data_IF_396690508100
#
_entry.id   IF_396690508100
#
_cell.length_a   1.000
_cell.length_b   1.000
_cell.length_c   1.000
_cell.angle_alpha   90.00
_cell.angle_beta   90.00
_cell.angle_gamma   90.00
#
_symmetry.space_group_name_H-M   'P 1'
#
loop_
_entity.id
_entity.type
_entity.pdbx_description
1 polymer ?
#
# COMPACT_ATOMS: atom_id res chain seq x y z
N UNK A 1 -22.22 -3.11 -31.59
CA UNK A 1 -21.39 -3.68 -30.25
C UNK A 1 -21.26 -3.05 -29.22
N UNK A 2 -22.34 -2.61 -27.99
CA UNK A 2 -21.72 -2.40 -26.57
C UNK A 2 -21.24 -3.20 -26.00
N UNK A 3 -19.37 -3.27 -25.72
CA UNK A 3 -18.71 -4.05 -24.96
C UNK A 3 -19.52 -3.40 -23.46
N UNK A 4 -20.06 -4.58 -22.94
CA UNK A 4 -20.50 -4.05 -21.34
C UNK A 4 -19.20 -4.12 -20.67
N UNK A 5 -19.08 -3.45 -19.93
CA UNK A 5 -17.59 -3.16 -18.60
C UNK A 5 -18.35 -4.00 -17.67
N UNK A 6 -17.78 -4.98 -17.39
CA UNK A 6 -17.92 -6.18 -16.12
C UNK A 6 -17.94 -5.16 -14.89
N UNK A 7 -18.79 -5.52 -14.33
CA UNK A 7 -18.73 -4.80 -12.43
C UNK A 7 -17.41 -5.18 -12.25
N UNK A 8 -16.88 -4.11 -11.45
CA UNK A 8 -15.74 -3.16 -11.03
C UNK A 8 -15.60 -4.21 -9.56
N UNK A 9 -15.11 -4.97 -9.42
CA UNK A 9 -14.65 -5.50 -7.57
C UNK A 9 -14.17 -4.64 -7.38
N UNK A 10 -13.95 -3.98 -6.64
CA UNK A 10 -13.31 -2.81 -5.96
C UNK A 10 -12.22 -2.08 -6.34
N UNK A 11 -11.03 -1.71 -5.89
CA UNK A 11 -10.09 -0.94 -6.13
C UNK A 11 -9.76 -0.81 -8.02
N UNK A 12 -9.68 -2.08 -8.23
CA UNK A 12 -9.33 -2.57 -9.58
C UNK A 12 -9.54 -1.46 -10.47
N UNK A 13 -8.91 -1.37 -11.44
CA UNK A 13 -9.01 -0.02 -12.56
C UNK A 13 -8.69 1.38 -11.76
N UNK A 14 -8.29 1.43 -11.01
CA UNK A 14 -8.46 2.93 -10.27
C UNK A 14 -6.76 3.72 -11.08
N UNK A 15 -6.14 2.82 -11.44
CA UNK A 15 -4.80 3.04 -12.15
C UNK A 15 -5.27 3.81 -13.36
N UNK A 16 -6.19 3.77 -13.86
CA UNK A 16 -7.33 4.28 -15.34
C UNK A 16 -7.28 5.29 -15.45
N UNK A 17 -7.89 5.63 -13.69
CA UNK A 17 -8.16 7.23 -13.04
C UNK A 17 -7.51 7.79 -12.92
N UNK A 18 -6.03 7.73 -12.85
CA UNK A 18 -4.74 8.50 -12.87
C UNK A 18 -4.43 9.51 -13.91
N UNK A 19 -4.42 10.91 -12.94
CA UNK A 19 -4.52 11.45 -14.29
C UNK A 19 -2.66 11.66 -14.30
N UNK A 20 -2.77 11.95 -16.12
CA UNK A 20 -0.70 11.76 -16.13
C UNK A 20 -0.33 12.90 -15.89
N UNK A 21 1.13 13.57 -15.51
CA UNK A 21 1.46 14.65 -15.69
C UNK A 21 2.71 14.83 -16.96
N UNK A 22 2.30 15.42 -17.46
CA UNK A 22 4.15 15.59 -18.01
C UNK A 22 4.88 17.03 -17.33
N UNK A 23 5.94 16.14 -17.39
CA UNK A 23 7.31 16.14 -17.38
C UNK A 23 7.95 17.06 -18.19
N UNK A 24 8.91 18.13 -17.76
CA UNK A 24 10.09 18.34 -19.07
C UNK A 24 11.49 17.74 -18.35
N UNK A 25 12.41 16.97 -19.05
CA UNK A 25 13.63 16.77 -18.56
C UNK A 25 13.98 17.58 -18.73
N UNK A 26 14.81 18.30 -17.80
CA UNK A 26 15.80 19.68 -17.93
C UNK A 26 16.91 19.26 -18.50
N UNK A 27 17.61 18.12 -18.83
CA UNK A 27 19.05 17.84 -19.38
C UNK A 27 18.57 17.40 -21.10
N UNK A 28 17.64 16.82 -21.29
CA UNK A 28 17.65 16.49 -22.66
C UNK A 28 16.00 17.05 -23.69
N UNK A 29 15.29 18.16 -22.72
CA UNK A 29 14.62 18.91 -23.26
C UNK A 29 13.17 18.27 -23.75
N UNK A 30 13.07 17.20 -23.52
CA UNK A 30 12.04 16.00 -23.89
C UNK A 30 11.18 16.61 -23.04
N UNK A 31 9.83 16.58 -23.57
CA UNK A 31 8.52 16.61 -22.27
C UNK A 31 8.09 14.76 -22.10
N UNK A 32 7.89 14.24 -21.44
CA UNK A 32 7.55 12.84 -21.28
C UNK A 32 6.36 13.01 -20.48
N UNK A 33 5.13 12.00 -20.65
CA UNK A 33 3.68 11.82 -19.67
C UNK A 33 4.25 10.72 -19.29
N UNK A 34 4.04 10.51 -17.52
CA UNK A 34 3.91 9.78 -16.79
C UNK A 34 3.08 10.07 -15.82
N UNK A 35 2.26 8.29 -15.30
CA UNK A 35 1.46 8.57 -14.48
C UNK A 35 1.68 9.19 -13.34
N UNK A 36 0.78 10.60 -12.34
CA UNK A 36 1.29 10.92 -11.37
C UNK A 36 1.56 10.13 -9.81
N UNK A 37 0.64 8.99 -10.27
CA UNK A 37 1.32 7.64 -8.94
C UNK A 37 0.77 6.15 -9.57
N UNK A 38 1.37 5.62 -9.49
CA UNK A 38 1.42 4.23 -9.57
C UNK A 38 1.16 3.66 -8.61
N UNK A 39 -0.13 2.57 -9.18
CA UNK A 39 -1.35 1.58 -7.98
C UNK A 39 -1.34 0.30 -8.68
N UNK A 40 -0.31 -0.44 -7.85
CA UNK A 40 -0.02 -2.26 -7.71
C UNK A 40 -1.70 -2.35 -7.23
N UNK A 41 -2.45 -3.32 -7.61
CA UNK A 41 -3.74 -3.77 -7.40
C UNK A 41 -3.57 -5.43 -7.29
N UNK A 42 -4.45 -6.24 -6.36
CA UNK A 42 -4.11 -7.65 -6.77
C UNK A 42 -5.02 -8.18 -7.72
N UNK A 43 -4.73 -8.85 -8.25
CA UNK A 43 -5.88 -9.36 -9.73
C UNK A 43 -6.58 -10.50 -8.81
N UNK A 44 -8.05 -10.42 -9.16
CA UNK A 44 -9.93 -11.13 -8.38
C UNK A 44 -9.83 -12.26 -9.68
N UNK A 45 -10.10 -12.93 -9.12
CA UNK A 45 -11.05 -14.46 -9.83
C UNK A 45 -11.66 -14.00 -10.45
N UNK A 46 -11.85 -13.92 -11.86
CA UNK A 46 -13.11 -13.53 -12.32
C UNK A 46 -14.13 -14.36 -12.28
N UNK A 47 -15.38 -14.32 -12.36
CA UNK A 47 -16.41 -14.89 -11.95
C UNK A 47 -16.43 -16.03 -13.28
N UNK A 48 -16.19 -17.38 -12.44
CA UNK A 48 -16.26 -18.70 -13.33
C UNK A 48 -15.32 -18.78 -14.07
N UNK A 49 -13.82 -18.04 -13.92
CA UNK A 49 -12.96 -18.63 -13.78
C UNK A 49 -11.46 -18.77 -12.78
N UNK A 50 -10.84 -19.43 -13.25
CA UNK A 50 -9.48 -19.19 -12.72
C UNK A 50 -8.42 -18.10 -12.85
N UNK A 51 -7.54 -17.97 -12.00
CA UNK A 51 -6.49 -17.05 -11.87
C UNK A 51 -5.50 -17.82 -12.92
N UNK A 52 -4.76 -17.06 -13.57
CA UNK A 52 -3.75 -17.74 -14.53
C UNK A 52 -2.33 -17.66 -13.57
N UNK A 53 -0.85 -18.23 -13.72
CA UNK A 53 -0.31 -18.81 -13.10
C UNK A 53 0.48 -17.56 -12.81
N UNK A 54 0.58 -16.40 -14.42
CA UNK A 54 1.54 -15.30 -13.63
C UNK A 54 0.29 -14.09 -12.87
N UNK A 55 -0.79 -14.34 -13.01
CA UNK A 55 -1.42 -13.43 -11.83
C UNK A 55 -1.65 -13.98 -10.48
N UNK A 56 -1.42 -15.48 -10.40
CA UNK A 56 -1.28 -15.54 -8.93
C UNK A 56 0.51 -15.46 -8.92
N UNK A 57 1.30 -15.66 -9.53
CA UNK A 57 2.75 -15.13 -8.93
C UNK A 57 2.92 -13.87 -8.65
N UNK A 58 2.53 -12.03 -9.60
CA UNK A 58 2.36 -11.32 -9.27
C UNK A 58 1.73 -10.90 -7.69
N UNK A 59 0.15 -11.85 -7.84
CA UNK A 59 -0.68 -11.59 -6.45
C UNK A 59 0.19 -12.10 -5.20
N UNK A 60 1.29 -13.08 -5.34
CA UNK A 60 2.03 -13.55 -4.50
C UNK A 60 3.13 -12.46 -3.83
N UNK A 61 3.74 -11.98 -5.17
CA UNK A 61 4.91 -10.91 -4.84
C UNK A 61 3.90 -9.61 -4.44
N UNK A 62 3.27 -9.51 -4.33
CA UNK A 62 2.15 -8.32 -3.99
C UNK A 62 1.88 -8.74 -2.65
N UNK A 63 1.57 -9.74 -2.38
CA UNK A 63 1.06 -9.89 -1.32
C UNK A 63 2.10 -10.41 -0.05
N UNK A 64 3.28 -10.69 -0.68
CA UNK A 64 4.77 -10.87 0.63
C UNK A 64 4.65 -8.78 1.13
N UNK A 65 4.56 -8.26 0.36
CA UNK A 65 4.95 -6.89 0.48
C UNK A 65 3.98 -6.31 1.69
N UNK A 66 2.64 -6.84 0.92
CA UNK A 66 1.64 -5.85 1.96
C UNK A 66 1.55 -6.73 3.27
N UNK A 67 1.69 -8.17 3.68
CA UNK A 67 1.96 -8.84 4.66
C UNK A 67 2.55 -7.87 5.66
N UNK A 68 4.08 -7.24 5.20
CA UNK A 68 4.74 -6.57 6.16
C UNK A 68 4.11 -5.42 6.56
N UNK A 69 3.11 -4.82 5.65
CA UNK A 69 2.43 -3.54 5.87
C UNK A 69 1.02 -3.43 6.69
N UNK A 70 0.77 -4.79 6.50
CA UNK A 70 -0.53 -4.83 7.48
C UNK A 70 -0.16 -5.67 8.66
N UNK A 71 0.78 -6.15 9.09
CA UNK A 71 1.34 -6.57 10.27
C UNK A 71 1.82 -4.79 11.34
N UNK A 72 2.68 -4.17 10.39
CA UNK A 72 3.06 -2.44 10.90
C UNK A 72 1.81 -1.51 11.15
N UNK A 73 1.04 -2.13 10.33
CA UNK A 73 -0.25 -1.43 10.81
C UNK A 73 -1.33 -1.57 11.81
N UNK A 74 -0.90 -3.33 12.14
CA UNK A 74 -1.51 -4.10 13.30
C UNK A 74 -1.09 -3.84 14.50
N UNK A 75 0.35 -3.19 14.45
CA UNK A 75 1.09 -3.18 15.77
C UNK A 75 0.95 -1.39 16.01
N UNK A 76 0.54 -0.78 14.93
CA UNK A 76 0.04 0.69 15.50
C UNK A 76 -1.46 0.63 15.96
N UNK A 77 -2.03 -0.42 15.34
CA UNK A 77 -3.61 -0.28 16.05
C UNK A 77 -3.62 -0.88 17.67
N UNK A 78 -2.51 -1.51 17.63
CA UNK A 78 -2.25 -2.12 19.12
C UNK A 78 -2.50 -0.83 19.94
N UNK A 79 -2.15 -0.11 19.79
CA UNK A 79 -2.45 1.55 20.76
C UNK A 79 -3.55 1.44 20.75
N UNK A 80 -4.45 1.79 21.91
CA UNK A 80 -5.68 1.98 22.23
C UNK A 80 -6.15 3.72 21.36
N UNK A 81 -4.99 4.65 21.57
CA UNK A 81 -5.57 5.83 21.42
C UNK A 81 -5.97 5.86 19.55
N UNK A 82 -5.15 4.65 18.49
CA UNK A 82 -5.35 4.95 17.59
C UNK A 82 -6.95 3.66 17.09
N UNK A 83 -6.66 2.64 18.00
CA UNK A 83 -7.55 1.83 17.78
C UNK A 83 -8.93 1.50 18.25
N UNK A 84 -9.08 2.72 18.99
CA UNK A 84 -10.34 2.64 19.58
C UNK A 84 -10.65 4.16 19.28
N UNK A 85 -11.91 4.76 19.45
CA UNK A 85 -12.41 5.90 19.40
C UNK A 85 -11.79 6.93 19.98
N UNK A 86 -10.60 7.67 19.59
CA UNK A 86 -10.06 8.88 20.30
C UNK A 86 -10.88 10.18 20.27
N UNK A 87 -11.08 11.09 21.16
CA UNK A 87 -12.03 12.10 20.86
C UNK A 87 -10.91 13.60 21.05
N UNK A 88 -10.41 13.84 20.27
CA UNK A 88 -9.90 15.20 20.32
C UNK A 88 -9.70 15.88 18.74
N UNK A 89 -9.34 17.40 18.97
CA UNK A 89 -9.43 18.05 18.03
C UNK A 89 -8.46 17.05 16.74
N UNK A 90 -8.87 17.42 15.54
CA UNK A 90 -8.85 16.82 14.34
C UNK A 90 -6.66 17.52 13.87
N UNK A 91 -6.73 18.29 14.69
CA UNK A 91 -5.08 18.73 14.22
C UNK A 91 -4.35 17.82 15.00
N UNK A 92 -4.65 17.42 16.10
CA UNK A 92 -3.87 16.43 17.05
C UNK A 92 -3.54 14.72 16.34
N UNK A 93 -4.66 14.83 15.79
CA UNK A 93 -3.61 13.37 14.74
C UNK A 93 -2.61 12.87 14.05
N UNK A 94 -2.77 14.16 13.49
CA UNK A 94 -0.90 13.84 12.62
C UNK A 94 -0.17 13.64 14.06
N UNK A 95 -0.16 14.45 14.83
CA UNK A 95 1.24 14.63 15.82
C UNK A 95 1.30 12.82 16.53
N UNK A 96 -0.64 12.38 16.99
CA UNK A 96 -0.34 10.98 17.95
C UNK A 96 0.11 9.97 17.16
N UNK A 97 0.19 10.04 15.26
CA UNK A 97 -0.13 8.84 14.20
C UNK A 97 1.62 9.03 14.28
N UNK A 98 2.35 10.46 14.03
CA UNK A 98 3.88 10.50 14.11
C UNK A 98 4.18 9.74 15.63
N UNK A 99 4.16 9.79 16.51
CA UNK A 99 4.80 9.96 17.90
C UNK A 99 4.25 7.83 17.92
N UNK A 100 3.22 7.56 17.90
CA UNK A 100 3.05 5.72 17.87
C UNK A 100 4.09 5.20 16.91
N UNK A 101 3.89 5.69 15.43
CA UNK A 101 4.67 5.42 14.95
C UNK A 101 6.20 5.54 14.73
N UNK A 102 6.52 6.51 15.40
CA UNK A 102 7.96 6.34 15.95
C UNK A 102 8.62 5.22 16.89
N UNK A 103 7.20 5.29 18.02
CA UNK A 103 7.55 4.21 19.18
C UNK A 103 7.29 2.78 18.20
N UNK A 104 6.30 2.47 17.26
CA UNK A 104 6.68 1.09 16.62
C UNK A 104 7.40 0.83 16.01
N UNK A 105 8.10 1.90 15.19
CA UNK A 105 9.32 1.83 14.54
C UNK A 105 10.68 1.26 15.24
N UNK A 106 10.60 1.72 16.59
CA UNK A 106 11.78 1.58 17.65
C UNK A 106 11.50 -0.19 18.19
N UNK A 107 10.21 0.21 18.35
CA UNK A 107 9.98 -1.54 18.69
C UNK A 107 10.36 -2.53 17.61
N UNK A 108 10.00 -2.45 16.49
CA UNK A 108 10.48 -3.22 15.29
C UNK A 108 11.83 -3.09 14.92
N UNK A 109 12.79 -2.08 15.37
CA UNK A 109 14.30 -2.28 15.05
C UNK A 109 14.50 -2.96 16.43
N UNK A 110 14.66 -2.54 17.24
CA UNK A 110 15.05 -3.69 18.74
C UNK A 110 14.51 -5.32 18.35
N UNK A 111 13.64 -5.66 17.91
CA UNK A 111 13.17 -6.76 17.51
C UNK A 111 14.51 -7.73 16.80
N UNK A 112 14.70 -6.62 15.48
CA UNK A 112 15.36 -7.12 14.31
C UNK A 112 16.57 -7.01 15.08
N UNK A 113 16.86 -6.57 15.84
CA UNK A 113 18.40 -6.42 16.13
C UNK A 113 18.45 -8.31 17.37
N UNK A 114 17.39 -8.39 17.99
CA UNK A 114 17.81 -9.06 18.98
C UNK A 114 17.39 -10.42 18.06
N UNK A 115 16.61 -10.36 17.32
CA UNK A 115 16.80 -11.38 16.10
C UNK A 115 18.10 -11.77 15.64
N UNK A 116 18.91 -10.86 14.84
CA UNK A 116 20.14 -10.94 14.38
C UNK A 116 20.82 -11.62 15.50
N UNK A 117 21.08 -10.98 17.20
CA UNK A 117 21.90 -11.23 17.72
C UNK A 117 21.60 -12.96 17.85
N UNK A 118 20.70 -13.70 17.98
CA UNK A 118 20.52 -15.17 18.36
C UNK A 118 20.54 -15.81 16.66
N UNK A 119 20.89 -15.82 15.85
CA UNK A 119 21.71 -16.07 14.28
C UNK A 119 22.69 -16.29 13.83
N UNK A 120 23.72 -15.20 14.66
CA UNK A 120 24.85 -15.43 14.63
C UNK A 120 25.44 -16.77 16.28
#
# INVERSE_FOLDING_TARGET
>A
MAVRAKPIKGYQGLAKQVTLVTLLNPETGELHQMPRLSLETPVKKPRGGELTEDEVEFNRQLNSIRVRIEHCIGWVKNWKIIGTRFRCAHSIYTLVMQVVGGLVNWQTQRWQHAKAQMVS
#
